data_IF_768924902378
#
_entry.id   IF_768924902378
#
_cell.length_a   1.000
_cell.length_b   1.000
_cell.length_c   1.000
_cell.angle_alpha   90.00
_cell.angle_beta   90.00
_cell.angle_gamma   90.00
#
_symmetry.space_group_name_H-M   'P 1'
#
loop_
_entity.id
_entity.type
_entity.pdbx_description
1 polymer ?
#
# COMPACT_ATOMS: atom_id res chain seq x y z
N UNK A 1 -20.71 14.87 -11.21
CA UNK A 1 -20.89 15.50 -12.53
C UNK A 1 -19.97 14.40 -13.17
N UNK A 2 -20.28 13.07 -13.90
CA UNK A 2 -19.88 12.38 -14.79
C UNK A 2 -20.29 12.48 -16.22
N UNK A 3 -19.75 12.66 -16.93
CA UNK A 3 -20.28 12.84 -18.41
C UNK A 3 -19.91 11.77 -19.22
N UNK A 4 -21.02 11.05 -19.41
CA UNK A 4 -20.87 9.86 -20.50
C UNK A 4 -20.91 10.73 -21.89
N UNK A 5 -19.51 10.19 -22.99
CA UNK A 5 -19.67 10.12 -24.44
C UNK A 5 -19.67 9.27 -24.81
N UNK A 6 -20.92 8.32 -25.55
CA UNK A 6 -21.17 7.64 -26.62
C UNK A 6 -21.22 8.26 -27.71
N UNK A 7 -20.22 7.54 -28.86
CA UNK A 7 -20.00 8.21 -29.98
C UNK A 7 -19.83 6.93 -31.15
N UNK A 8 -21.26 6.69 -31.55
CA UNK A 8 -20.42 5.78 -32.53
C UNK A 8 -20.63 5.96 -34.50
N UNK A 9 -20.08 4.89 -35.31
CA UNK A 9 -20.19 4.56 -36.42
C UNK A 9 -19.59 5.86 -37.94
N UNK A 10 -18.93 5.21 -38.28
CA UNK A 10 -19.18 5.67 -39.35
C UNK A 10 -18.01 4.42 -40.30
N UNK A 11 -18.77 3.20 -40.79
CA UNK A 11 -18.61 2.84 -42.18
C UNK A 11 -18.40 3.26 -43.69
N UNK A 12 -17.22 3.23 -44.09
CA UNK A 12 -17.25 3.38 -45.38
C UNK A 12 -16.22 2.37 -46.14
N UNK A 13 -17.48 1.92 -46.65
CA UNK A 13 -17.03 0.91 -47.69
C UNK A 13 -16.92 1.24 -49.13
N UNK A 14 -16.18 0.13 -50.03
CA UNK A 14 -16.35 0.71 -51.63
C UNK A 14 -14.69 1.14 -52.07
N UNK A 15 -14.25 0.36 -53.10
CA UNK A 15 -14.25 -0.09 -53.89
C UNK A 15 -12.55 -1.53 -54.27
N UNK A 16 -12.87 -2.46 -54.66
CA UNK A 16 -12.39 -3.51 -55.23
C UNK A 16 -11.28 -3.44 -56.29
N UNK A 17 -10.10 -3.12 -56.53
CA UNK A 17 -9.44 -3.42 -57.51
C UNK A 17 -8.46 -4.29 -57.72
N UNK A 18 -8.26 -5.34 -58.36
CA UNK A 18 -7.44 -6.50 -58.32
C UNK A 18 -6.37 -6.12 -59.54
N UNK A 19 -5.50 -6.96 -59.17
CA UNK A 19 -4.42 -7.85 -59.99
C UNK A 19 -3.29 -7.64 -59.82
N UNK A 20 -2.17 -8.75 -59.51
CA UNK A 20 -0.94 -8.60 -59.55
C UNK A 20 -0.30 -9.91 -57.95
N UNK A 21 0.05 -10.77 -58.73
CA UNK A 21 -0.04 -11.78 -57.44
C UNK A 21 1.54 -11.80 -56.63
N UNK A 22 1.01 -11.62 -55.39
CA UNK A 22 2.89 -12.18 -54.52
C UNK A 22 1.17 -12.59 -53.44
N UNK A 23 0.70 -14.07 -53.33
CA UNK A 23 0.62 -14.48 -51.91
C UNK A 23 1.63 -14.62 -50.84
N UNK A 24 2.20 -13.34 -49.98
CA UNK A 24 2.32 -13.11 -48.73
C UNK A 24 1.51 -13.33 -47.93
N UNK A 25 1.11 -14.69 -48.17
CA UNK A 25 0.58 -14.81 -46.77
C UNK A 25 1.60 -14.33 -45.56
N UNK A 26 0.10 -13.83 -44.86
CA UNK A 26 1.00 -13.08 -43.38
C UNK A 26 1.50 -14.04 -42.90
N UNK A 27 1.84 -14.81 -42.42
CA UNK A 27 2.43 -15.75 -41.18
C UNK A 27 2.00 -15.21 -40.05
N UNK A 28 0.91 -15.40 -39.48
CA UNK A 28 0.97 -15.36 -37.85
C UNK A 28 2.11 -16.18 -37.81
N UNK A 29 3.07 -15.16 -37.19
CA UNK A 29 4.39 -15.39 -36.58
C UNK A 29 4.11 -16.34 -35.07
N UNK A 30 3.52 -17.57 -35.39
CA UNK A 30 2.90 -18.46 -33.97
C UNK A 30 4.05 -18.85 -33.01
N UNK A 31 5.02 -18.35 -33.46
CA UNK A 31 6.41 -18.57 -32.89
C UNK A 31 7.30 -17.54 -31.76
N UNK A 32 6.30 -16.62 -31.40
CA UNK A 32 6.97 -14.82 -30.94
C UNK A 32 6.92 -14.91 -29.48
N UNK A 33 6.90 -15.98 -28.60
CA UNK A 33 6.42 -16.75 -27.24
C UNK A 33 6.43 -15.27 -26.52
N UNK A 34 5.88 -14.59 -25.56
CA UNK A 34 6.33 -13.43 -24.67
C UNK A 34 5.72 -13.73 -23.44
N UNK A 35 6.01 -13.00 -22.34
CA UNK A 35 5.92 -12.88 -21.02
C UNK A 35 5.19 -11.46 -20.61
N UNK A 36 4.05 -11.61 -20.70
CA UNK A 36 3.55 -9.54 -19.66
C UNK A 36 3.20 -10.30 -18.56
N UNK A 37 3.87 -8.88 -17.64
CA UNK A 37 3.53 -9.23 -16.34
C UNK A 37 2.47 -8.14 -15.92
N UNK A 38 1.89 -8.04 -14.73
CA UNK A 38 0.29 -7.49 -14.64
C UNK A 38 1.13 -6.14 -13.89
N UNK A 39 2.70 -6.00 -13.44
CA UNK A 39 3.43 -5.20 -12.93
C UNK A 39 4.65 -5.09 -13.71
N UNK A 40 5.39 -4.37 -13.93
CA UNK A 40 6.86 -4.18 -13.96
C UNK A 40 7.80 -3.84 -12.32
N UNK A 41 7.19 -3.12 -11.73
CA UNK A 41 7.43 -2.61 -10.27
C UNK A 41 6.38 -2.89 -9.17
N UNK A 42 7.00 -3.55 -7.70
CA UNK A 42 6.18 -3.42 -6.64
C UNK A 42 7.46 -2.50 -5.20
N UNK A 43 6.24 -2.43 -5.11
CA UNK A 43 7.00 -2.34 -3.05
C UNK A 43 5.61 -2.93 -2.26
N UNK A 44 6.76 -3.68 -0.77
CA UNK A 44 6.23 -4.51 0.07
C UNK A 44 6.84 -4.30 0.82
N UNK A 45 6.31 -4.31 1.79
CA UNK A 45 6.85 -4.18 3.00
C UNK A 45 7.65 -5.26 3.93
N UNK A 46 8.76 -5.89 5.00
CA UNK A 46 9.15 -6.83 5.31
C UNK A 46 8.29 -7.90 5.81
N UNK A 47 8.17 -9.25 5.86
CA UNK A 47 7.46 -10.35 5.67
C UNK A 47 5.91 -10.17 5.16
N UNK A 48 5.57 -9.47 4.06
CA UNK A 48 4.70 -9.09 3.45
C UNK A 48 4.63 -9.52 1.93
N UNK A 49 3.73 -10.02 1.54
CA UNK A 49 3.57 -10.87 0.09
C UNK A 49 2.71 -9.72 -0.88
N UNK A 50 3.32 -10.33 -1.99
CA UNK A 50 2.35 -9.82 -3.24
C UNK A 50 2.34 -10.70 -4.38
N UNK A 51 1.24 -10.48 -5.06
CA UNK A 51 0.94 -11.95 -6.01
C UNK A 51 1.38 -10.68 -7.35
N UNK A 52 2.39 -11.35 -8.30
CA UNK A 52 2.61 -11.16 -9.44
C UNK A 52 2.33 -12.37 -10.65
N UNK A 53 1.06 -11.71 -11.68
CA UNK A 53 0.59 -12.68 -12.56
C UNK A 53 0.98 -12.15 -13.72
N UNK A 54 0.65 -13.25 -14.61
CA UNK A 54 1.68 -13.30 -16.24
C UNK A 54 0.54 -13.78 -17.00
N UNK A 55 0.50 -12.95 -18.51
CA UNK A 55 0.65 -13.45 -19.43
C UNK A 55 1.15 -14.00 -20.81
N UNK A 56 1.07 -15.13 -21.01
CA UNK A 56 1.71 -15.60 -22.06
C UNK A 56 1.00 -14.98 -23.29
N UNK A 57 1.98 -15.05 -24.72
CA UNK A 57 1.41 -14.32 -25.94
C UNK A 57 1.95 -14.71 -27.09
N UNK A 58 1.51 -15.55 -28.12
CA UNK A 58 0.04 -15.28 -28.28
C UNK A 58 -1.46 -15.93 -26.93
N UNK A 59 -2.24 -15.63 -27.03
CA UNK A 59 -2.87 -16.39 -25.74
C UNK A 59 -3.30 -17.74 -26.64
N UNK A 60 -3.02 -18.82 -25.70
CA UNK A 60 -2.98 -20.05 -26.11
C UNK A 60 -1.78 -21.01 -26.45
N UNK A 61 -0.88 -20.22 -25.76
CA UNK A 61 0.71 -20.92 -24.98
C UNK A 61 0.16 -22.00 -24.38
N UNK A 62 -0.86 -22.92 -24.42
CA UNK A 62 -1.80 -24.08 -23.63
C UNK A 62 -0.83 -24.86 -23.20
N UNK A 63 0.64 -25.30 -22.32
CA UNK A 63 1.13 -25.68 -21.35
C UNK A 63 3.01 -25.61 -21.26
N UNK A 64 2.83 -24.52 -21.11
CA UNK A 64 4.35 -23.77 -20.86
C UNK A 64 4.43 -23.38 -19.32
N UNK A 65 5.03 -23.96 -18.49
CA UNK A 65 5.83 -23.68 -17.08
C UNK A 65 6.43 -21.99 -16.80
N UNK A 66 5.95 -21.34 -16.65
CA UNK A 66 6.72 -20.00 -16.14
C UNK A 66 7.64 -20.57 -14.63
N UNK A 67 8.66 -20.41 -15.08
CA UNK A 67 10.10 -20.11 -14.02
C UNK A 67 10.28 -18.92 -12.94
N UNK A 68 10.23 -18.99 -12.20
CA UNK A 68 9.95 -17.45 -11.14
C UNK A 68 11.71 -17.85 -10.14
N UNK A 69 11.97 -16.47 -10.09
CA UNK A 69 13.45 -16.28 -9.62
C UNK A 69 13.17 -14.83 -9.05
N UNK A 70 14.47 -14.34 -8.10
CA UNK A 70 14.55 -13.29 -7.22
C UNK A 70 15.84 -13.36 -7.51
N UNK A 71 16.77 -12.45 -7.92
CA UNK A 71 17.73 -11.87 -7.81
C UNK A 71 18.88 -11.91 -6.80
N UNK A 72 18.00 -11.83 -6.03
CA UNK A 72 18.48 -11.71 -4.29
C UNK A 72 17.83 -11.79 -3.63
N UNK A 73 17.61 -13.26 -2.99
CA UNK A 73 17.05 -13.70 -2.15
C UNK A 73 16.97 -13.15 -0.82
N UNK A 74 18.10 -12.83 -0.18
CA UNK A 74 18.12 -12.33 0.92
C UNK A 74 17.36 -10.64 1.24
N UNK A 75 17.05 -10.46 0.41
CA UNK A 75 16.23 -9.28 -0.04
C UNK A 75 14.41 -9.44 0.00
N UNK A 76 14.48 -10.39 -1.24
CA UNK A 76 12.89 -10.53 -1.09
C UNK A 76 13.14 -11.99 -2.21
N UNK A 77 12.03 -12.86 -1.50
CA UNK A 77 11.81 -14.22 -2.31
C UNK A 77 10.63 -14.46 -3.37
N UNK A 78 10.50 -15.43 -4.42
CA UNK A 78 9.40 -15.55 -4.57
C UNK A 78 8.97 -16.99 -4.89
N UNK A 79 7.90 -17.70 -4.48
CA UNK A 79 7.21 -18.67 -4.67
C UNK A 79 6.95 -19.05 -6.24
N UNK A 80 6.36 -20.28 -6.52
CA UNK A 80 6.25 -20.86 -8.08
C UNK A 80 4.88 -20.81 -8.43
N UNK A 81 4.23 -19.88 -7.77
CA UNK A 81 2.64 -19.53 -8.00
C UNK A 81 3.24 -17.84 -8.38
N UNK A 82 4.43 -17.27 -8.15
CA UNK A 82 4.42 -15.92 -8.92
C UNK A 82 4.18 -14.83 -7.19
N UNK A 83 3.95 -15.36 -5.75
CA UNK A 83 4.16 -15.32 -4.34
C UNK A 83 5.06 -14.63 -4.62
N UNK A 84 5.32 -12.99 -4.22
CA UNK A 84 6.60 -12.65 -3.99
C UNK A 84 6.84 -12.06 -2.21
N UNK A 85 7.81 -12.41 -1.13
CA UNK A 85 7.29 -12.26 0.13
C UNK A 85 8.94 -11.40 0.67
N UNK A 86 8.83 -10.41 1.21
CA UNK A 86 9.74 -9.33 1.61
C UNK A 86 10.36 -10.20 2.67
N UNK A 87 11.97 -10.21 2.39
CA UNK A 87 12.72 -11.02 3.35
C UNK A 87 13.56 -9.82 4.43
N UNK A 88 14.12 -8.67 3.63
CA UNK A 88 14.74 -7.51 4.42
C UNK A 88 15.02 -6.54 3.49
N UNK A 89 14.79 -5.22 4.10
CA UNK A 89 14.81 -4.02 3.45
C UNK A 89 15.51 -3.62 2.24
N UNK A 90 15.59 -3.02 0.68
CA UNK A 90 16.13 -3.10 -0.45
C UNK A 90 15.70 -3.09 -1.51
N UNK A 91 16.63 -3.26 -2.56
CA UNK A 91 15.75 -3.23 -3.80
C UNK A 91 16.18 -4.64 -4.68
N UNK A 92 15.30 -5.48 -5.44
CA UNK A 92 16.06 -6.72 -5.99
C UNK A 92 14.85 -6.76 -6.97
N UNK A 93 15.17 -7.64 -8.23
CA UNK A 93 14.16 -8.04 -9.35
C UNK A 93 13.57 -9.29 -9.25
N UNK A 94 12.66 -9.62 -9.53
CA UNK A 94 11.86 -10.88 -9.93
C UNK A 94 11.59 -11.56 -11.30
N UNK A 95 12.41 -12.31 -11.75
CA UNK A 95 12.40 -12.75 -12.81
C UNK A 95 11.37 -13.93 -13.17
N UNK A 96 10.68 -13.57 -13.91
CA UNK A 96 9.24 -14.87 -14.80
C UNK A 96 10.14 -15.29 -16.05
N UNK A 97 10.29 -16.68 -16.40
CA UNK A 97 11.05 -16.98 -17.16
C UNK A 97 10.64 -18.40 -17.77
N UNK A 98 10.23 -18.37 -19.24
CA UNK A 98 9.45 -19.37 -19.85
C UNK A 98 10.64 -19.98 -20.92
N UNK A 99 11.22 -21.02 -20.92
CA UNK A 99 12.17 -21.48 -21.58
C UNK A 99 13.53 -20.75 -21.53
N UNK A 100 14.28 -20.61 -22.64
CA UNK A 100 16.08 -19.92 -22.34
C UNK A 100 16.06 -18.60 -22.37
N UNK A 101 14.92 -18.26 -23.80
CA UNK A 101 15.18 -16.82 -24.09
C UNK A 101 14.05 -15.34 -24.12
N UNK A 102 13.13 -16.50 -23.55
CA UNK A 102 11.73 -15.64 -22.93
C UNK A 102 11.30 -15.60 -21.18
N UNK A 103 11.94 -14.13 -21.03
CA UNK A 103 11.79 -13.36 -19.59
C UNK A 103 10.97 -12.36 -19.67
N UNK A 104 10.50 -11.85 -18.65
CA UNK A 104 9.67 -10.41 -17.72
C UNK A 104 11.11 -10.44 -16.30
N UNK A 105 10.70 -9.32 -16.22
CA UNK A 105 11.65 -9.02 -15.10
C UNK A 105 10.66 -8.05 -14.50
N UNK A 106 10.13 -7.72 -12.38
CA UNK A 106 9.33 -7.14 -11.92
C UNK A 106 10.74 -6.47 -11.04
N UNK A 107 10.87 -5.13 -10.93
CA UNK A 107 11.68 -4.16 -10.03
C UNK A 107 10.43 -4.24 -8.68
N UNK A 108 11.21 -4.79 -7.76
CA UNK A 108 11.15 -5.39 -6.33
C UNK A 108 11.47 -4.47 -5.15
N UNK A 109 10.68 -2.98 -4.13
CA UNK A 109 11.31 -2.34 -3.45
C UNK A 109 11.17 -2.75 -1.89
N UNK A 110 11.43 -3.41 -1.36
CA UNK A 110 11.40 -3.84 0.34
C UNK A 110 11.40 -2.83 1.32
N UNK A 111 10.66 -2.72 1.77
CA UNK A 111 10.47 -1.42 3.09
C UNK A 111 10.17 -1.63 4.13
N UNK A 112 10.92 -0.98 5.28
CA UNK A 112 10.14 -1.41 6.51
C UNK A 112 8.96 -1.79 6.46
N UNK A 113 8.34 -2.45 7.84
CA UNK A 113 6.70 -1.91 8.38
C UNK A 113 6.64 -0.39 8.56
N UNK A 114 5.83 0.50 7.89
CA UNK A 114 5.30 1.37 8.78
C UNK A 114 5.31 1.13 10.27
N UNK A 115 5.40 2.32 11.20
CA UNK A 115 5.08 2.16 12.66
C UNK A 115 3.76 2.02 12.65
N UNK A 116 2.55 2.19 11.66
CA UNK A 116 1.09 1.83 11.67
C UNK A 116 1.37 0.46 11.78
N UNK A 117 1.46 -0.35 10.95
CA UNK A 117 1.72 -1.37 10.62
C UNK A 117 1.66 -2.17 11.51
N UNK A 118 2.73 -1.68 12.60
CA UNK A 118 3.36 -2.44 13.91
C UNK A 118 2.65 -2.48 14.94
N UNK A 119 1.40 -1.66 14.76
CA UNK A 119 1.07 -1.50 15.83
C UNK A 119 -0.26 -2.63 15.83
N UNK A 120 -0.78 -2.99 17.32
CA UNK A 120 -2.11 -4.03 17.52
C UNK A 120 -3.36 -3.37 17.05
N UNK A 121 -4.32 -4.19 16.98
CA UNK A 121 -5.89 -3.61 16.87
C UNK A 121 -6.20 -2.57 17.59
N UNK A 122 -6.21 -2.17 18.80
CA UNK A 122 -6.54 -1.19 19.73
C UNK A 122 -6.31 -0.09 19.05
N UNK A 123 -4.41 -0.33 19.46
CA UNK A 123 -3.30 1.14 18.99
C UNK A 123 -3.44 1.39 17.61
N UNK A 124 -4.07 0.52 17.13
CA UNK A 124 -4.86 1.09 15.39
C UNK A 124 -5.98 1.78 15.02
N UNK A 125 -7.16 1.34 15.97
CA UNK A 125 -8.32 1.95 16.02
C UNK A 125 -8.01 3.52 16.77
N UNK A 126 -7.23 3.71 18.02
CA UNK A 126 -6.80 5.29 18.39
C UNK A 126 -6.17 5.92 17.52
N UNK A 127 -5.45 5.28 16.94
CA UNK A 127 -4.56 5.98 15.86
C UNK A 127 -5.69 6.54 14.57
N UNK A 128 -6.19 5.25 14.06
CA UNK A 128 -7.71 6.38 13.06
C UNK A 128 -8.21 6.99 13.65
N UNK A 129 -8.88 6.65 14.63
CA UNK A 129 -9.96 7.80 15.16
C UNK A 129 -9.08 9.45 15.75
N UNK A 130 -7.98 9.32 16.05
CA UNK A 130 -7.03 10.66 16.33
C UNK A 130 -6.74 11.14 14.38
N UNK A 131 -6.45 10.26 14.36
CA UNK A 131 -5.79 11.22 12.55
C UNK A 131 -7.16 11.58 11.47
N UNK A 132 -8.25 10.80 11.97
CA UNK A 132 -9.21 11.62 11.38
C UNK A 132 -9.67 13.01 11.74
N UNK A 133 -9.05 13.19 13.21
CA UNK A 133 -9.34 14.73 13.63
C UNK A 133 -8.33 15.67 13.91
N UNK A 134 -6.73 14.82 13.34
CA UNK A 134 -5.86 15.86 13.61
C UNK A 134 -5.45 17.15 12.91
N UNK A 135 -6.36 17.48 11.80
CA UNK A 135 -6.38 18.87 11.02
C UNK A 135 -6.96 19.71 12.06
N UNK A 136 -7.39 19.23 13.41
CA UNK A 136 -7.71 20.78 14.35
C UNK A 136 -7.05 21.29 15.42
N UNK A 137 -5.63 20.44 15.01
CA UNK A 137 -4.44 21.19 15.59
C UNK A 137 -3.83 22.08 14.99
N UNK A 138 -3.08 22.86 15.42
CA UNK A 138 -2.93 24.45 14.37
C UNK A 138 -1.63 23.57 14.04
N UNK A 139 -0.19 22.48 14.52
CA UNK A 139 0.60 22.18 14.04
C UNK A 139 0.38 20.78 14.64
N UNK A 140 -0.36 19.88 13.20
CA UNK A 140 -0.31 18.45 13.50
C UNK A 140 0.77 17.53 13.72
N UNK A 141 2.46 18.07 13.28
CA UNK A 141 3.79 17.72 13.38
C UNK A 141 3.83 17.23 15.01
N UNK A 142 3.66 18.50 15.95
CA UNK A 142 4.02 18.66 16.83
C UNK A 142 3.54 18.07 18.01
N UNK A 143 2.80 17.26 17.76
CA UNK A 143 1.76 16.27 18.33
C UNK A 143 2.46 15.02 18.88
N UNK A 144 2.58 14.72 20.70
CA UNK A 144 2.54 13.63 21.03
C UNK A 144 1.68 12.88 21.87
N UNK A 145 1.16 12.02 22.02
CA UNK A 145 0.51 11.05 23.06
C UNK A 145 1.26 10.84 24.23
N UNK A 146 0.86 10.96 25.63
CA UNK A 146 1.65 10.75 26.95
C UNK A 146 0.87 10.03 27.80
N UNK A 147 -0.47 10.30 27.45
CA UNK A 147 -1.76 8.86 28.24
C UNK A 147 -3.02 8.60 27.18
N UNK A 148 -2.88 7.52 27.32
CA UNK A 148 -4.71 7.39 26.38
C UNK A 148 -5.10 6.02 27.18
N UNK A 149 -6.47 6.26 27.73
CA UNK A 149 -7.00 5.24 27.59
C UNK A 149 -9.04 4.91 26.98
N UNK A 150 -9.26 3.56 27.31
CA UNK A 150 -10.60 3.26 26.61
C UNK A 150 -11.64 3.38 28.24
N UNK A 151 -12.37 3.81 27.69
CA UNK A 151 -13.58 3.90 29.09
C UNK A 151 -14.63 3.12 28.79
N UNK A 152 -15.07 2.48 29.58
CA UNK A 152 -16.14 1.45 29.44
C UNK A 152 -17.64 2.48 28.35
N UNK A 153 -17.72 3.32 28.28
CA UNK A 153 -18.32 3.76 27.36
C UNK A 153 -17.90 3.98 25.68
N UNK A 154 -16.62 3.61 25.27
CA UNK A 154 -16.12 3.46 24.20
C UNK A 154 -15.41 4.88 24.15
N UNK A 155 -15.56 6.16 24.81
CA UNK A 155 -14.99 7.07 25.04
C UNK A 155 -13.64 6.96 24.67
N UNK A 156 -12.65 7.52 24.40
CA UNK A 156 -11.38 7.27 24.51
C UNK A 156 -10.86 8.61 25.11
N UNK A 157 -10.05 8.32 26.50
CA UNK A 157 -9.81 9.87 26.95
C UNK A 157 -8.03 9.85 27.13
N UNK A 158 -7.40 10.74 26.11
CA UNK A 158 -6.63 10.97 25.62
C UNK A 158 -5.62 12.17 25.70
N UNK A 159 -4.42 12.25 26.51
CA UNK A 159 -3.68 13.77 26.79
C UNK A 159 -2.76 13.81 25.86
N UNK A 160 -2.50 14.73 25.02
CA UNK A 160 -2.08 15.06 23.99
C UNK A 160 -1.25 16.10 24.53
N UNK A 161 0.29 16.44 24.31
CA UNK A 161 1.06 17.22 24.20
C UNK A 161 1.69 17.68 22.79
N UNK A 162 1.42 18.97 22.61
CA UNK A 162 2.34 19.67 21.68
C UNK A 162 3.62 20.88 21.85
N UNK A 163 4.10 20.70 21.21
CA UNK A 163 5.71 21.22 21.59
C UNK A 163 5.92 22.42 20.44
N UNK A 164 5.98 23.61 20.91
CA UNK A 164 5.86 24.86 20.25
C UNK A 164 7.49 24.87 19.76
N UNK A 165 8.43 25.66 18.90
CA UNK A 165 9.21 25.76 18.33
C UNK A 165 10.45 26.24 19.21
N UNK A 166 10.35 26.81 20.43
CA UNK A 166 10.59 27.31 21.74
C UNK A 166 11.74 26.38 22.72
N UNK A 167 11.25 25.22 22.14
CA UNK A 167 11.56 23.90 23.28
C UNK A 167 10.63 24.05 24.62
N UNK A 168 9.51 24.81 24.16
CA UNK A 168 8.07 24.57 25.45
C UNK A 168 7.42 23.75 24.88
N UNK A 169 6.46 22.89 25.85
CA UNK A 169 4.87 22.03 25.63
C UNK A 169 4.32 22.64 26.28
N UNK A 170 2.70 22.07 25.51
CA UNK A 170 1.38 22.40 26.43
C UNK A 170 0.89 20.82 25.88
N UNK A 171 -0.05 20.29 27.45
CA UNK A 171 -0.41 19.62 27.50
C UNK A 171 -2.33 19.60 27.74
N UNK A 172 -2.84 18.91 26.98
CA UNK A 172 -4.23 18.93 27.16
C UNK A 172 -4.88 17.87 27.30
N UNK A 173 -5.79 17.55 28.00
CA UNK A 173 -6.77 16.22 27.77
C UNK A 173 -7.84 16.67 26.78
N UNK A 174 -8.28 15.51 26.00
CA UNK A 174 -9.76 15.35 24.80
C UNK A 174 -10.02 14.04 25.40
N UNK A 175 -11.10 13.90 25.03
CA UNK A 175 -12.65 12.77 25.38
C UNK A 175 -13.14 12.73 23.62
N UNK A 176 -11.82 11.58 23.02
CA UNK A 176 -12.62 11.45 21.87
C UNK A 176 -13.52 10.19 21.69
N UNK A 177 -15.34 10.65 21.40
CA UNK A 177 -15.95 9.75 21.54
C UNK A 177 -16.14 9.06 20.54
N UNK A 178 -17.13 8.19 20.72
CA UNK A 178 -17.14 6.70 19.71
C UNK A 178 -17.83 7.21 17.89
N UNK A 179 -18.00 8.23 18.03
CA UNK A 179 -18.77 8.78 16.56
C UNK A 179 -17.53 9.79 15.85
N UNK A 180 -16.78 10.04 16.71
CA UNK A 180 -15.31 10.92 16.34
C UNK A 180 -15.36 11.92 16.52
N UNK A 181 -15.69 12.67 17.24
CA UNK A 181 -16.16 14.10 18.25
C UNK A 181 -14.89 14.27 19.10
N UNK A 182 -14.23 15.46 19.02
CA UNK A 182 -13.37 15.46 19.85
C UNK A 182 -14.23 16.41 20.97
N UNK A 183 -14.26 16.25 22.20
CA UNK A 183 -14.45 17.18 23.20
C UNK A 183 -13.07 17.85 24.43
N UNK A 184 -13.21 19.07 24.67
CA UNK A 184 -12.35 19.72 25.26
C UNK A 184 -12.79 19.17 26.61
N UNK A 185 -12.24 18.47 27.87
CA UNK A 185 -12.70 18.15 29.07
C UNK A 185 -12.42 18.86 30.00
N UNK A 186 -13.27 19.36 30.70
CA UNK A 186 -13.32 20.40 31.83
C UNK A 186 -12.75 19.97 32.98
N UNK A 187 -11.55 20.61 33.47
CA UNK A 187 -10.35 20.13 34.35
C UNK A 187 -11.75 19.24 35.36
N UNK A 188 -10.93 17.82 35.84
CA UNK A 188 -10.96 17.32 37.20
C UNK A 188 -10.55 15.79 36.63
N UNK A 189 -9.08 15.73 36.93
CA UNK A 189 -8.71 14.40 36.92
C UNK A 189 -8.89 13.49 37.57
N UNK A 190 -9.36 12.10 37.31
CA UNK A 190 -9.81 11.38 37.98
C UNK A 190 -9.55 9.85 37.68
N UNK A 191 -8.38 9.30 38.09
CA UNK A 191 -7.66 8.29 38.52
C UNK A 191 -8.77 7.32 38.10
N UNK A 192 -8.62 6.23 36.60
CA UNK A 192 -9.41 5.16 37.26
C UNK A 192 -8.83 4.25 36.52
N UNK A 193 -9.07 2.36 36.90
CA UNK A 193 -8.00 1.62 36.82
C UNK A 193 -7.86 0.93 35.23
N UNK A 194 -6.70 0.49 34.70
CA UNK A 194 -6.47 0.29 33.37
C UNK A 194 -5.21 0.94 32.47
N UNK A 195 -4.45 1.12 32.81
CA UNK A 195 -3.84 1.33 32.48
C UNK A 195 -3.20 0.27 30.80
N UNK A 196 -3.55 -0.14 30.21
CA UNK A 196 -3.64 -0.75 28.64
C UNK A 196 -2.20 -0.46 28.43
N UNK A 197 -0.82 -0.95 28.43
CA UNK A 197 0.38 -1.08 27.99
C UNK A 197 0.79 -0.42 26.77
N UNK A 198 0.18 0.24 26.19
CA UNK A 198 0.30 0.96 24.88
C UNK A 198 1.66 1.02 24.79
N UNK A 199 2.21 0.70 23.10
CA UNK A 199 3.30 1.42 23.00
C UNK A 199 3.35 3.00 22.19
N UNK A 200 3.57 3.81 23.31
CA UNK A 200 3.33 5.11 22.70
C UNK A 200 4.59 5.53 22.21
N UNK A 201 5.62 5.50 22.20
CA UNK A 201 6.66 5.44 21.08
C UNK A 201 6.05 4.97 19.46
N UNK A 202 5.77 3.79 19.18
CA UNK A 202 5.39 3.58 18.01
C UNK A 202 4.27 4.67 17.69
N UNK A 203 2.70 4.39 18.62
CA UNK A 203 1.93 4.97 18.50
C UNK A 203 2.40 7.01 18.02
N UNK A 204 3.18 7.22 18.67
CA UNK A 204 3.92 8.61 18.56
C UNK A 204 4.34 8.33 16.57
N UNK A 205 4.90 7.60 16.79
CA UNK A 205 5.84 7.08 15.36
C UNK A 205 5.03 7.45 14.06
N UNK A 206 3.85 6.30 14.60
CA UNK A 206 2.82 6.35 13.40
C UNK A 206 2.25 7.50 12.68
N UNK A 207 1.90 8.29 13.89
CA UNK A 207 1.30 9.95 14.13
C UNK A 207 1.84 10.57 13.29
N UNK A 208 3.55 10.65 13.33
CA UNK A 208 4.42 11.89 12.92
C UNK A 208 5.10 11.49 11.85
N UNK A 209 4.79 9.89 11.39
CA UNK A 209 4.43 9.63 9.71
C UNK A 209 3.52 9.95 8.71
N UNK A 210 2.73 10.10 9.60
CA UNK A 210 1.40 10.57 8.59
C UNK A 210 1.32 11.87 8.87
N UNK A 211 1.84 12.51 9.64
CA UNK A 211 1.84 13.95 9.99
C UNK A 211 3.01 14.34 8.57
N UNK A 212 4.14 14.37 8.43
CA UNK A 212 5.05 14.68 8.11
C UNK A 212 5.09 14.70 6.00
N UNK A 213 4.06 13.93 6.26
CA UNK A 213 3.55 13.26 4.44
C UNK A 213 4.61 11.89 4.38
N UNK A 214 3.94 10.67 4.16
CA UNK A 214 4.61 9.69 3.58
C UNK A 214 5.26 9.90 1.88
#
# INVERSE_FOLDING_TARGET
MRQKGLAGILAVLFIVGTCGCATGSEKKDENNLSIVLSTNAVEVSVEESVEITYVLMPENSEKQTVEWKSTDETIAIVDDSGVVTGVAVGETNIIASCGDDVFATCAVTVKEKSAYERLDDKEQELVDALLANINVFYDPSSVSIVYAYLSANGTWNITVRAHNQMGGYSEQDYDLKPDGTIEEPIFNHVEMPGNEDYNYDLINEAIAEYTQGA
#
